data_IF_761522318132
#
_entry.id   IF_761522318132
#
_cell.length_a   1.000
_cell.length_b   1.000
_cell.length_c   1.000
_cell.angle_alpha   90.00
_cell.angle_beta   90.00
_cell.angle_gamma   90.00
#
_symmetry.space_group_name_H-M   'P 1'
#
loop_
_entity.id
_entity.type
_entity.pdbx_description
1 polymer ?
#
# COMPACT_ATOMS: atom_id res chain seq x y z
N UNK A 1 -7.76 14.81 29.46
CA UNK A 1 -7.93 15.09 28.06
C UNK A 1 -6.87 15.61 27.47
N UNK A 2 -6.68 15.12 26.24
CA UNK A 2 -5.54 15.10 25.67
C UNK A 2 -5.90 15.16 24.08
N UNK A 3 -5.76 16.37 22.97
CA UNK A 3 -5.32 16.25 22.07
C UNK A 3 -4.59 15.79 20.61
N UNK A 4 -4.67 15.00 20.07
CA UNK A 4 -3.41 14.43 19.26
C UNK A 4 -4.01 14.49 18.10
N UNK A 5 -2.95 14.93 17.82
CA UNK A 5 -2.88 15.41 15.90
C UNK A 5 -1.52 14.47 15.31
N UNK A 6 -1.76 13.07 15.75
CA UNK A 6 -0.71 12.04 14.93
C UNK A 6 -1.77 11.20 14.15
N UNK A 7 -2.63 11.67 13.81
CA UNK A 7 -3.34 11.52 12.31
C UNK A 7 -4.16 12.09 11.89
N UNK A 8 -4.67 12.21 10.54
CA UNK A 8 -5.01 12.99 9.98
C UNK A 8 -6.51 13.61 10.55
N UNK A 9 -7.04 13.23 11.45
CA UNK A 9 -8.34 13.60 12.10
C UNK A 9 -8.15 14.30 13.41
N UNK A 10 -8.34 15.22 13.63
CA UNK A 10 -8.81 16.05 14.85
C UNK A 10 -9.22 14.76 16.22
N UNK A 11 -8.24 14.36 17.03
CA UNK A 11 -9.24 13.29 18.46
C UNK A 11 -8.47 13.67 19.17
N UNK A 12 -9.19 13.12 20.61
CA UNK A 12 -9.04 13.24 22.23
C UNK A 12 -8.87 12.32 22.62
N UNK A 13 -7.95 11.92 23.57
CA UNK A 13 -8.03 11.20 24.28
C UNK A 13 -8.29 11.02 26.07
N UNK A 14 -9.17 10.77 26.32
CA UNK A 14 -10.33 11.14 27.82
C UNK A 14 -9.71 9.92 28.99
N UNK A 15 -8.53 10.28 29.34
CA UNK A 15 -8.37 9.39 30.53
C UNK A 15 -9.31 9.67 31.61
N UNK A 16 -9.60 8.42 32.42
CA UNK A 16 -10.19 8.68 33.60
C UNK A 16 -9.96 7.11 34.30
N UNK A 17 -9.97 7.83 35.41
CA UNK A 17 -9.62 6.69 36.66
C UNK A 17 -11.43 5.72 36.97
N UNK A 18 -11.24 4.40 37.28
CA UNK A 18 -12.14 3.50 37.35
C UNK A 18 -12.59 3.50 38.81
N UNK A 19 -12.64 4.41 39.43
CA UNK A 19 -12.99 4.61 41.16
C UNK A 19 -13.50 5.65 41.66
N UNK A 20 -14.62 5.34 42.46
CA UNK A 20 -15.07 7.31 42.73
C UNK A 20 -14.37 7.41 43.93
N UNK A 21 -14.43 8.45 44.22
CA UNK A 21 -13.85 9.57 45.91
C UNK A 21 -13.80 8.30 46.67
N UNK A 22 -14.47 7.76 46.88
CA UNK A 22 -14.47 6.38 47.98
C UNK A 22 -13.54 5.07 48.16
N UNK A 23 -13.35 4.99 46.76
CA UNK A 23 -12.50 4.05 45.91
C UNK A 23 -12.99 3.03 45.67
N UNK A 24 -14.67 3.23 45.65
CA UNK A 24 -15.03 1.76 44.85
C UNK A 24 -15.03 1.77 43.33
N UNK A 25 -15.13 0.81 42.58
CA UNK A 25 -15.14 0.49 41.45
C UNK A 25 -16.57 1.36 40.40
N UNK A 26 -16.15 2.26 39.68
CA UNK A 26 -17.22 2.57 38.89
C UNK A 26 -17.61 1.27 37.82
N UNK A 27 -18.88 1.27 37.62
CA UNK A 27 -19.65 0.14 36.26
C UNK A 27 -19.04 0.37 34.94
N UNK A 28 -18.54 -0.82 35.01
CA UNK A 28 -18.23 -0.75 33.33
C UNK A 28 -19.17 -1.78 32.01
N UNK A 29 -19.78 -2.02 33.08
CA UNK A 29 -20.99 -2.88 32.57
C UNK A 29 -21.19 -1.68 31.16
N UNK A 30 -20.98 -2.31 29.93
CA UNK A 30 -21.82 -2.04 28.79
C UNK A 30 -21.08 -0.53 28.71
N UNK A 31 -19.99 0.00 28.81
CA UNK A 31 -19.13 0.98 28.89
C UNK A 31 -19.21 1.15 27.09
N UNK A 32 -18.39 0.31 25.99
CA UNK A 32 -18.97 0.53 24.83
C UNK A 32 -20.12 1.03 24.02
N UNK A 33 -20.97 0.38 24.37
CA UNK A 33 -22.47 0.77 24.03
C UNK A 33 -23.24 2.44 24.72
N UNK A 34 -22.57 2.49 26.03
CA UNK A 34 -23.03 3.81 26.07
C UNK A 34 -21.59 4.98 25.92
N UNK A 35 -20.98 4.94 26.06
CA UNK A 35 -19.69 5.57 25.10
C UNK A 35 -20.48 6.26 23.37
N UNK A 36 -20.73 5.00 22.61
CA UNK A 36 -21.32 5.08 21.23
C UNK A 36 -22.73 5.73 21.01
N UNK A 37 -23.63 5.83 21.88
CA UNK A 37 -24.00 6.45 22.46
C UNK A 37 -24.23 7.99 22.61
N UNK A 38 -23.49 8.47 23.38
CA UNK A 38 -22.84 9.58 23.58
C UNK A 38 -22.01 10.24 22.35
N UNK A 39 -21.09 9.40 21.70
CA UNK A 39 -20.39 9.98 20.99
C UNK A 39 -21.32 9.99 19.21
N UNK A 40 -22.31 9.58 18.84
CA UNK A 40 -23.52 9.92 18.22
C UNK A 40 -23.88 11.02 18.91
N UNK A 41 -24.32 11.21 19.82
CA UNK A 41 -25.48 12.65 20.30
C UNK A 41 -24.47 13.53 20.26
N UNK A 42 -23.22 13.35 20.13
CA UNK A 42 -21.96 14.70 20.46
C UNK A 42 -21.84 15.03 18.48
N UNK A 43 -22.19 14.22 17.92
CA UNK A 43 -21.81 14.01 16.70
C UNK A 43 -22.70 14.79 15.92
N UNK A 44 -24.32 14.56 16.23
CA UNK A 44 -25.77 15.24 16.01
C UNK A 44 -25.34 16.85 16.59
N UNK A 45 -25.44 17.17 17.83
CA UNK A 45 -25.31 18.04 18.18
C UNK A 45 -24.36 19.04 18.34
N UNK A 46 -23.19 18.82 17.49
CA UNK A 46 -22.14 19.85 17.03
C UNK A 46 -21.66 19.41 15.65
N UNK A 47 -22.86 19.15 15.13
CA UNK A 47 -22.32 18.73 13.36
C UNK A 47 -21.06 18.55 13.20
N UNK A 48 -20.62 17.07 13.97
CA UNK A 48 -19.32 16.46 13.82
C UNK A 48 -19.58 15.33 12.86
N UNK A 49 -18.26 15.05 11.71
CA UNK A 49 -18.11 14.02 10.97
C UNK A 49 -18.12 12.47 11.95
N UNK A 50 -19.31 12.02 11.31
CA UNK A 50 -19.29 10.48 12.20
C UNK A 50 -18.21 9.67 11.93
N UNK A 51 -17.65 9.09 12.89
CA UNK A 51 -16.46 8.19 13.35
C UNK A 51 -16.90 7.01 12.97
N UNK A 52 -18.13 6.49 12.96
CA UNK A 52 -18.80 5.03 12.75
C UNK A 52 -19.46 5.61 11.27
N UNK A 53 -19.16 4.84 10.13
CA UNK A 53 -20.23 5.22 8.74
C UNK A 53 -19.09 5.90 7.92
N UNK A 54 -17.98 6.08 7.94
CA UNK A 54 -16.76 6.55 7.14
C UNK A 54 -16.63 5.42 5.80
N UNK A 55 -17.62 5.20 5.02
CA UNK A 55 -17.88 4.02 4.12
C UNK A 55 -15.93 3.72 3.89
N UNK A 56 -16.11 2.05 4.43
CA UNK A 56 -14.15 1.87 4.25
C UNK A 56 -13.90 1.87 2.51
N UNK A 57 -13.78 2.96 1.72
CA UNK A 57 -13.29 2.66 0.52
C UNK A 57 -13.56 4.45 -0.33
N UNK A 58 -13.76 5.59 0.65
CA UNK A 58 -13.48 6.98 0.31
C UNK A 58 -12.10 6.77 1.06
N UNK A 59 -11.41 6.86 -0.66
CA UNK A 59 -9.85 7.40 -0.83
C UNK A 59 -8.87 7.56 1.33
N UNK A 60 -8.20 5.99 0.93
CA UNK A 60 -6.44 6.38 1.29
C UNK A 60 -6.05 7.14 0.64
N UNK A 61 -6.38 8.21 0.95
CA UNK A 61 -4.98 9.14 0.22
C UNK A 61 -3.83 8.31 0.43
N UNK A 62 -3.24 7.62 -0.53
CA UNK A 62 -2.38 7.18 -0.72
C UNK A 62 -0.89 8.00 -0.87
N UNK A 63 -0.08 8.38 0.21
CA UNK A 63 1.22 9.52 0.26
C UNK A 63 2.10 8.49 -0.26
N UNK A 64 3.06 9.19 -1.12
CA UNK A 64 4.88 8.96 -1.01
C UNK A 64 5.21 8.58 0.47
N UNK A 65 6.26 7.62 0.90
CA UNK A 65 6.48 7.82 1.96
C UNK A 65 7.86 9.06 2.02
N UNK A 66 7.98 10.17 3.28
CA UNK A 66 8.82 11.45 3.22
C UNK A 66 9.25 10.99 4.19
N UNK A 67 10.67 10.34 4.11
CA UNK A 67 11.72 9.92 5.19
C UNK A 67 12.18 11.64 6.16
N UNK A 68 11.79 12.99 5.64
CA UNK A 68 12.18 13.75 6.12
C UNK A 68 10.85 14.64 7.32
N UNK A 69 9.86 13.77 7.06
CA UNK A 69 8.54 14.10 8.20
C UNK A 69 8.88 12.89 9.56
N UNK A 70 9.94 12.49 9.60
CA UNK A 70 9.81 11.29 10.78
C UNK A 70 8.84 10.05 10.27
N UNK A 71 8.87 9.37 11.88
CA UNK A 71 8.22 8.06 11.53
C UNK A 71 7.80 7.78 10.90
N UNK A 72 8.81 7.13 10.30
CA UNK A 72 9.02 6.21 8.83
C UNK A 72 8.73 4.75 8.95
N UNK A 73 8.29 4.05 9.97
CA UNK A 73 7.91 2.86 10.11
C UNK A 73 6.36 2.68 9.85
N UNK A 74 5.39 4.16 10.49
CA UNK A 74 4.02 4.39 10.33
C UNK A 74 3.54 4.93 9.27
N UNK A 75 4.73 5.89 8.59
CA UNK A 75 4.48 6.06 6.57
C UNK A 75 4.38 4.57 6.30
N UNK A 76 5.37 3.83 6.31
CA UNK A 76 5.72 2.56 5.49
C UNK A 76 4.06 1.25 6.02
N UNK A 77 4.03 1.64 7.36
CA UNK A 77 2.64 0.31 7.32
C UNK A 77 1.34 1.12 7.25
N UNK A 78 1.27 2.47 6.76
CA UNK A 78 -0.21 2.99 6.80
C UNK A 78 -0.66 3.07 5.07
N UNK A 79 0.66 2.68 4.38
CA UNK A 79 1.03 2.57 2.71
C UNK A 79 0.85 1.33 2.12
N UNK A 80 2.02 0.46 2.72
CA UNK A 80 1.81 -1.12 2.74
C UNK A 80 0.42 -1.63 2.79
N UNK A 81 0.15 -1.84 3.91
CA UNK A 81 -1.22 -2.21 4.50
C UNK A 81 -2.85 -2.16 2.73
N UNK A 82 -2.88 -0.88 2.99
CA UNK A 82 -3.66 -0.53 2.02
C UNK A 82 -3.76 -1.07 0.88
N UNK A 83 -2.32 -0.93 0.16
CA UNK A 83 -2.11 -1.28 -0.89
C UNK A 83 -1.97 -2.82 -0.60
N UNK A 84 -1.98 -3.91 0.17
CA UNK A 84 -1.88 -5.16 -0.24
C UNK A 84 -3.34 -5.51 0.03
N UNK A 85 -4.35 -4.50 0.23
CA UNK A 85 -5.83 -5.11 0.45
C UNK A 85 -6.80 -5.06 -1.10
N UNK A 86 -5.75 -3.67 -1.81
CA UNK A 86 -6.32 -2.79 -2.72
C UNK A 86 -6.31 -3.24 -4.27
N UNK A 87 -4.59 -3.63 -4.31
CA UNK A 87 -4.04 -3.79 -5.58
C UNK A 87 -4.15 -5.35 -5.36
N UNK A 88 -4.41 -5.81 -6.56
CA UNK A 88 -3.87 -7.17 -6.74
C UNK A 88 -2.54 -6.92 -8.14
N UNK A 89 -2.15 -8.40 -7.57
CA UNK A 89 -0.53 -8.57 -8.36
C UNK A 89 -0.22 -9.81 -8.16
N UNK A 90 0.87 -10.68 -8.76
CA UNK A 90 1.27 -12.21 -9.31
C UNK A 90 2.39 -12.26 -8.69
N UNK A 91 3.05 -11.37 -8.55
CA UNK A 91 4.59 -11.67 -8.05
C UNK A 91 5.69 -10.44 -7.63
N UNK A 92 5.94 -10.81 -6.89
CA UNK A 92 7.03 -9.79 -5.68
C UNK A 92 7.35 -8.92 -7.01
N UNK A 93 8.03 -8.74 -7.75
CA UNK A 93 8.30 -8.28 -9.08
C UNK A 93 6.74 -7.10 -9.17
N UNK A 94 6.32 -7.52 -9.26
CA UNK A 94 5.12 -6.78 -9.50
C UNK A 94 4.76 -5.92 -8.03
N UNK A 95 4.66 -6.17 -7.00
CA UNK A 95 4.32 -6.04 -5.84
C UNK A 95 5.75 -4.44 -5.45
N UNK A 96 6.93 -4.94 -5.76
CA UNK A 96 8.16 -4.03 -5.78
C UNK A 96 7.62 -2.83 -6.75
N UNK A 97 7.25 -2.72 -7.83
CA UNK A 97 6.85 -1.73 -8.68
C UNK A 97 6.04 -1.20 -8.05
N UNK A 98 4.67 -1.20 -7.62
CA UNK A 98 3.87 -0.86 -7.08
C UNK A 98 4.63 0.18 -5.92
N UNK A 99 5.22 -0.63 -5.23
CA UNK A 99 5.64 0.28 -3.66
C UNK A 99 6.37 1.36 -4.05
N UNK A 100 7.07 0.84 -5.19
CA UNK A 100 8.38 2.11 -5.53
C UNK A 100 7.55 3.14 -6.09
N UNK A 101 6.21 3.33 -6.93
CA UNK A 101 5.64 4.42 -6.63
C UNK A 101 5.29 5.61 -5.42
N UNK A 102 5.34 4.95 -4.42
CA UNK A 102 5.56 5.33 -2.99
C UNK A 102 6.79 5.40 -2.19
N UNK A 103 7.72 5.37 -2.72
CA UNK A 103 9.34 5.67 -2.24
C UNK A 103 9.21 4.82 -1.25
N UNK A 104 8.78 3.57 -1.22
CA UNK A 104 9.17 2.41 -0.52
C UNK A 104 9.31 1.53 -1.81
N UNK A 105 10.66 0.67 -0.94
CA UNK A 105 11.49 -0.50 -1.06
C UNK A 105 11.47 -1.74 -0.61
N UNK A 106 11.35 -3.09 -1.16
CA UNK A 106 11.47 -4.42 -0.43
C UNK A 106 11.97 -4.83 -0.90
N UNK A 107 12.51 -5.79 -0.03
CA UNK A 107 13.76 -6.88 -0.22
C UNK A 107 13.32 -8.02 0.36
N UNK A 108 13.42 -9.30 -0.16
CA UNK A 108 12.81 -10.56 0.49
C UNK A 108 14.59 -11.12 1.02
N UNK A 109 14.47 -11.74 2.36
CA UNK A 109 15.78 -11.89 2.89
C UNK A 109 15.07 -13.84 2.74
N UNK A 110 16.12 -14.59 2.45
CA UNK A 110 16.00 -16.21 2.22
C UNK A 110 17.29 -16.72 3.39
N UNK A 111 17.40 -17.58 4.14
CA UNK A 111 18.26 -18.02 4.91
C UNK A 111 17.99 -19.16 5.89
N UNK A 112 19.21 -20.05 6.24
CA UNK A 112 18.90 -21.07 7.30
C UNK A 112 19.37 -20.90 8.84
N UNK A 113 18.81 -20.97 9.66
CA UNK A 113 19.46 -20.69 11.02
C UNK A 113 18.95 -21.66 12.01
N UNK A 114 19.89 -22.70 12.65
CA UNK A 114 19.39 -23.74 13.73
C UNK A 114 18.70 -24.85 12.98
N UNK A 115 18.90 -25.14 11.42
CA UNK A 115 18.07 -26.28 10.56
C UNK A 115 16.81 -25.44 10.36
N UNK A 116 16.76 -24.86 10.36
CA UNK A 116 15.18 -23.85 10.13
C UNK A 116 15.43 -22.82 8.63
N UNK A 117 14.86 -23.32 7.98
CA UNK A 117 14.83 -22.17 6.45
C UNK A 117 13.74 -20.81 7.42
N UNK A 118 13.87 -19.87 6.87
CA UNK A 118 13.29 -18.39 7.29
C UNK A 118 13.44 -17.71 5.77
N UNK A 119 12.27 -16.95 5.79
CA UNK A 119 11.65 -16.54 4.31
C UNK A 119 10.83 -15.02 4.87
N UNK A 120 11.87 -14.11 4.89
CA UNK A 120 11.70 -12.66 5.92
C UNK A 120 11.14 -11.82 4.68
N UNK A 121 10.71 -10.16 4.65
CA UNK A 121 10.41 -9.76 4.10
C UNK A 121 11.18 -8.21 4.78
N UNK A 122 12.03 -7.13 4.15
CA UNK A 122 12.34 -6.17 4.91
C UNK A 122 11.72 -5.12 3.83
N UNK A 123 11.23 -3.95 4.35
CA UNK A 123 10.74 -2.64 3.65
C UNK A 123 11.30 -1.47 4.00
N UNK A 124 12.23 -0.83 2.79
CA UNK A 124 12.73 0.79 3.09
C UNK A 124 12.24 1.73 2.82
N UNK A 125 12.26 2.66 3.33
CA UNK A 125 11.80 4.12 2.63
C UNK A 125 13.06 4.65 1.95
N UNK A 126 12.71 4.96 0.54
CA UNK A 126 13.65 5.60 -0.54
C UNK A 126 13.52 6.75 -0.71
N UNK A 127 14.32 7.67 -1.39
CA UNK A 127 14.40 8.86 -2.09
C UNK A 127 13.73 9.08 -3.38
N UNK A 128 13.36 10.33 -3.86
CA UNK A 128 13.10 10.32 -5.14
C UNK A 128 13.82 9.48 -6.35
N UNK A 129 15.29 9.57 -5.88
CA UNK A 129 16.01 8.67 -6.99
C UNK A 129 15.88 6.99 -6.66
N UNK A 130 15.17 6.75 -5.76
CA UNK A 130 15.05 5.15 -5.40
C UNK A 130 16.16 4.95 -4.30
N UNK A 131 16.80 5.53 -3.94
CA UNK A 131 18.42 5.38 -3.12
C UNK A 131 17.24 5.21 -1.45
N UNK A 132 17.96 4.29 -0.94
CA UNK A 132 17.70 3.65 0.39
C UNK A 132 17.59 5.15 1.57
N UNK A 133 16.98 5.53 1.99
CA UNK A 133 17.22 6.74 2.94
C UNK A 133 16.87 6.00 4.56
N UNK A 134 16.83 5.00 4.62
CA UNK A 134 16.51 4.75 6.16
C UNK A 134 16.61 3.65 6.61
N UNK A 135 17.17 3.14 7.65
CA UNK A 135 17.40 1.17 7.81
C UNK A 135 16.33 0.63 7.61
N UNK A 136 16.23 -0.54 6.51
CA UNK A 136 15.18 -1.23 6.65
C UNK A 136 14.70 -2.27 7.81
N UNK A 137 12.92 -2.12 7.56
CA UNK A 137 12.16 -2.64 8.86
C UNK A 137 11.78 -3.95 8.42
N UNK A 138 11.64 -5.03 9.32
CA UNK A 138 11.63 -6.50 9.21
C UNK A 138 9.84 -5.98 8.95
N UNK A 139 9.09 -7.20 8.29
CA UNK A 139 7.71 -7.00 8.15
C UNK A 139 7.07 -7.49 9.15
N UNK A 140 7.17 -8.48 10.14
CA UNK A 140 7.33 -8.65 11.55
C UNK A 140 6.54 -7.73 12.39
N UNK A 141 7.35 -6.34 12.03
CA UNK A 141 7.36 -4.97 12.99
C UNK A 141 6.63 -4.58 12.42
N UNK A 142 5.38 -4.36 10.96
CA UNK A 142 4.83 -3.92 10.37
C UNK A 142 3.03 -4.40 10.41
N UNK A 143 3.19 -5.73 11.05
CA UNK A 143 1.88 -6.63 11.23
C UNK A 143 1.93 -7.56 9.96
N UNK A 144 1.30 -8.68 10.73
CA UNK A 144 1.47 -10.11 10.54
C UNK A 144 0.82 -10.19 8.57
N UNK A 145 -0.18 -9.27 8.23
CA UNK A 145 -0.63 -9.15 6.89
C UNK A 145 0.96 -8.68 5.64
N UNK A 146 2.33 -8.36 5.90
CA UNK A 146 3.13 -7.49 5.22
C UNK A 146 3.94 -8.47 5.39
N UNK A 147 3.92 -10.14 5.84
CA UNK A 147 5.03 -11.01 5.89
C UNK A 147 5.35 -11.79 4.42
N UNK A 148 6.39 -12.87 4.04
CA UNK A 148 6.35 -13.32 2.89
C UNK A 148 4.96 -14.26 2.97
N UNK A 149 4.64 -15.21 3.76
CA UNK A 149 3.42 -16.47 3.47
C UNK A 149 2.54 -15.60 3.05
N UNK A 150 2.25 -14.11 3.67
CA UNK A 150 0.88 -13.48 3.32
C UNK A 150 0.91 -13.21 1.44
N UNK A 151 2.07 -12.65 1.40
CA UNK A 151 2.49 -12.24 -0.03
C UNK A 151 2.08 -13.52 -0.59
N UNK A 152 2.63 -14.55 -0.88
CA UNK A 152 2.90 -15.84 -1.19
C UNK A 152 1.25 -16.22 -1.58
N UNK A 153 0.47 -15.86 -0.09
CA UNK A 153 -0.77 -16.31 -0.42
C UNK A 153 -2.13 -15.71 -1.34
N UNK A 154 -1.59 -14.26 -1.00
CA UNK A 154 -2.12 -12.96 -2.04
C UNK A 154 -1.74 -13.07 -3.46
N UNK A 155 -0.69 -13.65 -3.89
CA UNK A 155 -0.27 -13.82 -5.28
C UNK A 155 -0.76 -15.31 -5.93
N UNK A 156 -0.60 -16.68 -5.43
CA UNK A 156 -1.02 -17.64 -5.47
C UNK A 156 -2.98 -17.39 -5.77
N UNK A 157 -3.82 -16.35 -4.75
CA UNK A 157 -5.14 -16.40 -4.76
C UNK A 157 -5.47 -15.50 -6.23
N UNK A 158 -4.31 -14.41 -6.58
CA UNK A 158 -4.49 -13.68 -7.57
C UNK A 158 -4.18 -15.00 -9.44
N UNK A 159 -3.42 -15.32 -9.59
CA UNK A 159 -3.19 -16.11 -9.92
C UNK A 159 -4.01 -17.47 -10.22
N UNK A 160 -4.76 -17.55 -9.59
CA UNK A 160 -5.92 -18.52 -9.70
C UNK A 160 -6.96 -17.73 -10.35
N UNK A 161 -6.92 -16.33 -9.80
CA UNK A 161 -8.23 -15.65 -10.72
C UNK A 161 -8.15 -14.76 -11.93
N UNK A 162 -6.80 -14.99 -12.51
CA UNK A 162 -5.91 -14.80 -13.80
C UNK A 162 -6.57 -15.05 -14.43
N UNK A 163 -7.21 -16.80 -14.92
CA UNK A 163 -7.39 -17.57 -16.31
C UNK A 163 -8.65 -16.52 -17.04
N UNK A 164 -8.96 -15.38 -16.26
CA UNK A 164 -10.56 -14.58 -16.96
C UNK A 164 -10.16 -13.50 -16.80
N UNK A 165 -8.80 -12.58 -16.86
CA UNK A 165 -8.33 -11.28 -16.58
C UNK A 165 -8.92 -10.34 -16.97
N UNK A 166 -10.49 -9.86 -17.41
CA UNK A 166 -11.14 -8.77 -17.64
C UNK A 166 -9.80 -7.40 -18.31
N UNK A 167 -9.01 -7.12 -17.08
CA UNK A 167 -8.12 -6.06 -16.69
C UNK A 167 -7.24 -5.85 -17.71
N UNK A 168 -6.71 -7.10 -18.00
CA UNK A 168 -5.40 -7.72 -19.25
C UNK A 168 -5.94 -7.24 -20.70
N UNK A 169 -6.75 -7.31 -21.32
CA UNK A 169 -7.99 -6.86 -22.33
C UNK A 169 -8.30 -5.74 -22.14
N UNK A 170 -8.28 -4.91 -21.08
CA UNK A 170 -8.86 -3.81 -21.34
C UNK A 170 -7.29 -2.67 -21.59
N UNK A 171 -6.74 -3.24 -20.97
CA UNK A 171 -5.00 -2.31 -20.57
C UNK A 171 -4.65 -2.08 -21.73
N UNK A 172 -4.12 -3.82 -22.35
CA UNK A 172 -3.41 -4.16 -23.50
C UNK A 172 -3.84 -3.16 -24.46
N UNK A 173 -4.76 -3.04 -24.96
CA UNK A 173 -4.70 -1.85 -26.41
C UNK A 173 -4.72 -0.75 -25.90
N UNK A 174 -5.02 -0.03 -24.80
CA UNK A 174 -4.60 1.20 -23.95
C UNK A 174 -3.34 1.45 -24.54
N UNK A 175 -2.02 0.31 -23.85
CA UNK A 175 -1.12 0.69 -23.89
C UNK A 175 -0.24 0.25 -25.18
N UNK A 176 -0.81 -0.79 -25.87
CA UNK A 176 -0.47 -0.65 -27.22
C UNK A 176 -0.24 0.36 -28.05
N UNK A 177 -1.55 1.29 -27.90
CA UNK A 177 -1.79 2.94 -28.83
C UNK A 177 -1.29 3.75 -27.91
N UNK A 178 -0.85 3.75 -26.60
CA UNK A 178 -0.32 4.85 -26.26
C UNK A 178 1.66 4.51 -26.54
N UNK A 179 1.85 3.44 -26.99
CA UNK A 179 3.23 2.83 -27.05
C UNK A 179 3.32 3.80 -28.82
N UNK A 180 2.37 2.87 -29.49
CA UNK A 180 2.30 3.13 -30.88
C UNK A 180 2.53 4.80 -31.23
N UNK A 181 1.94 5.38 -29.83
CA UNK A 181 1.51 7.48 -30.81
C UNK A 181 3.14 7.82 -29.72
N UNK A 182 3.86 7.30 -29.17
CA UNK A 182 4.61 7.91 -28.26
C UNK A 182 6.16 7.93 -29.10
N UNK A 183 6.52 9.18 -28.99
CA UNK A 183 7.76 9.60 -29.47
C UNK A 183 9.26 9.18 -28.82
N UNK A 184 8.76 9.20 -27.10
CA UNK A 184 9.55 8.89 -26.44
C UNK A 184 9.54 8.31 -24.83
N UNK A 185 10.09 7.92 -23.86
CA UNK A 185 9.49 7.34 -22.50
C UNK A 185 8.71 8.28 -22.16
N UNK A 186 8.80 9.68 -21.87
CA UNK A 186 8.23 10.65 -21.29
C UNK A 186 6.87 10.46 -21.73
N UNK A 187 6.63 11.19 -23.11
CA UNK A 187 5.14 10.89 -23.74
C UNK A 187 4.68 9.84 -23.68
N UNK A 188 5.24 8.71 -23.57
CA UNK A 188 4.43 7.57 -23.28
C UNK A 188 4.33 7.24 -21.99
N UNK A 189 4.73 7.34 -20.54
CA UNK A 189 4.05 7.90 -19.20
C UNK A 189 2.72 8.47 -19.47
N UNK A 190 3.47 10.11 -20.57
CA UNK A 190 2.11 10.82 -19.95
C UNK A 190 0.56 10.62 -20.83
N UNK A 191 0.72 9.78 -21.91
CA UNK A 191 -0.20 8.97 -22.61
C UNK A 191 -1.08 8.00 -21.32
N UNK A 192 0.03 7.30 -20.83
CA UNK A 192 -0.66 6.23 -19.76
C UNK A 192 -1.57 6.89 -18.77
N UNK A 193 -0.54 8.18 -18.42
CA UNK A 193 -1.11 8.80 -17.19
C UNK A 193 -2.61 9.11 -17.00
N UNK A 194 -2.59 9.76 -18.47
CA UNK A 194 -4.53 9.99 -19.02
C UNK A 194 -5.34 8.92 -18.71
N UNK A 195 -5.26 7.55 -18.76
CA UNK A 195 -5.98 6.67 -18.77
C UNK A 195 -5.96 5.72 -17.29
N UNK A 196 -5.21 6.61 -16.58
CA UNK A 196 -4.39 6.15 -15.23
C UNK A 196 -3.57 4.69 -14.51
N UNK A 197 -2.49 4.85 -15.73
CA UNK A 197 -2.20 3.80 -15.77
C UNK A 197 -0.29 4.60 -15.88
N UNK A 198 -0.11 3.89 -14.38
CA UNK A 198 2.04 4.04 -13.75
C UNK A 198 2.48 3.16 -14.74
N UNK A 199 3.84 3.71 -15.10
CA UNK A 199 4.57 2.71 -16.15
C UNK A 199 6.22 2.61 -15.06
N UNK A 200 6.28 1.41 -14.68
CA UNK A 200 7.87 1.17 -13.61
C UNK A 200 8.66 0.33 -14.43
N UNK A 201 9.81 1.60 -14.83
CA UNK A 201 10.84 0.29 -15.65
C UNK A 201 11.70 0.24 -14.70
N UNK A 202 12.82 -0.75 -14.50
CA UNK A 202 13.94 -1.40 -13.84
C UNK A 202 14.45 -1.45 -14.99
N UNK A 203 15.61 -0.54 -14.69
CA UNK A 203 16.96 -0.76 -15.13
C UNK A 203 18.23 -0.93 -14.50
N UNK A 204 19.44 -1.47 -14.84
CA UNK A 204 20.60 -2.15 -14.65
C UNK A 204 21.68 -0.73 -14.46
N UNK A 205 22.40 -1.00 -13.62
CA UNK A 205 23.46 0.03 -13.75
C UNK A 205 24.05 0.48 -15.40
N UNK A 206 24.01 -0.17 -15.87
CA UNK A 206 24.28 0.02 -17.29
C UNK A 206 23.04 0.78 -18.12
N UNK A 207 21.69 0.92 -17.55
CA UNK A 207 20.81 1.62 -17.61
C UNK A 207 19.94 0.76 -18.68
N UNK A 208 20.58 -0.47 -18.90
CA UNK A 208 19.30 -1.18 -19.84
C UNK A 208 18.51 -1.44 -19.05
N UNK A 209 17.06 -1.67 -19.36
CA UNK A 209 15.69 -1.94 -18.76
C UNK A 209 15.41 -3.43 -18.82
N UNK A 210 15.32 -4.14 -17.99
CA UNK A 210 15.36 -5.42 -17.08
C UNK A 210 14.04 -5.73 -16.74
N UNK A 211 12.68 -4.87 -16.37
CA UNK A 211 11.59 -5.16 -15.98
C UNK A 211 10.32 -3.95 -16.29
N UNK A 212 9.50 -4.25 -17.02
CA UNK A 212 8.49 -3.49 -17.16
C UNK A 212 7.35 -3.95 -16.55
N UNK A 213 6.61 -2.69 -15.90
CA UNK A 213 5.51 -3.22 -15.10
C UNK A 213 4.33 -2.23 -14.81
N UNK A 214 3.08 -2.23 -15.68
CA UNK A 214 2.12 -1.41 -15.60
C UNK A 214 1.05 -1.43 -14.46
N UNK A 215 0.73 -0.21 -13.74
CA UNK A 215 0.11 -0.48 -13.13
C UNK A 215 -1.39 0.26 -12.99
N UNK A 216 -1.98 -0.23 -13.20
CA UNK A 216 -3.41 0.19 -13.62
C UNK A 216 -4.43 1.09 -11.98
N UNK A 217 -4.54 1.93 -11.95
CA UNK A 217 -5.34 2.33 -10.82
C UNK A 217 -6.91 2.15 -10.46
N UNK A 218 -7.62 2.14 -11.84
CA UNK A 218 -8.75 2.22 -12.28
C UNK A 218 -8.97 0.71 -11.77
N UNK A 219 -8.65 -0.17 -12.34
CA UNK A 219 -8.89 -1.77 -11.92
C UNK A 219 -8.00 -2.33 -10.56
N UNK A 220 -7.11 -1.61 -9.90
CA UNK A 220 -6.14 -1.55 -8.75
C UNK A 220 -5.25 -2.67 -9.39
N UNK A 221 -5.39 -3.00 -10.65
CA UNK A 221 -4.14 -4.53 -10.97
C UNK A 221 -3.08 -3.99 -11.43
N UNK A 222 -1.67 -4.77 -10.95
CA UNK A 222 -0.48 -4.80 -11.35
C UNK A 222 0.13 -5.98 -12.21
N UNK A 223 0.78 -5.22 -13.73
CA UNK A 223 0.59 -6.41 -14.72
C UNK A 223 2.22 -6.01 -15.30
N UNK A 224 3.51 -7.54 -14.93
CA UNK A 224 4.48 -7.06 -15.75
C UNK A 224 4.60 -7.00 -17.23
N UNK A 225 4.96 -6.28 -17.65
CA UNK A 225 4.47 -6.43 -19.33
C UNK A 225 5.11 -7.71 -20.27
N UNK A 226 5.58 -8.19 -19.89
CA UNK A 226 5.43 -10.07 -20.86
C UNK A 226 4.07 -10.56 -20.12
N UNK A 227 3.86 -10.09 -19.01
CA UNK A 227 2.10 -11.00 -19.14
C UNK A 227 0.65 -10.03 -20.14
N UNK A 228 1.46 -8.55 -20.14
CA UNK A 228 0.47 -8.15 -20.88
C UNK A 228 0.57 -8.64 -22.50
N UNK A 229 2.16 -8.42 -23.04
CA UNK A 229 2.43 -9.25 -23.98
C UNK A 229 3.53 -9.43 -24.33
N UNK A 230 4.08 -10.13 -25.07
CA UNK A 230 5.86 -9.55 -25.38
C UNK A 230 6.05 -8.44 -25.61
N UNK A 231 5.42 -8.12 -26.80
CA UNK A 231 5.47 -6.94 -27.41
C UNK A 231 5.72 -5.64 -26.21
N UNK A 232 5.33 -6.01 -25.13
CA UNK A 232 5.53 -5.16 -24.07
C UNK A 232 6.57 -5.32 -22.75
N UNK A 233 7.39 -6.14 -23.22
CA UNK A 233 8.51 -6.80 -22.34
C UNK A 233 9.89 -6.37 -22.38
N UNK A 234 10.09 -6.23 -21.53
CA UNK A 234 11.50 -5.07 -21.41
C UNK A 234 12.92 -5.27 -22.57
N UNK A 235 12.89 -6.73 -23.26
CA UNK A 235 13.55 -6.56 -24.30
C UNK A 235 13.16 -5.74 -25.70
N UNK A 236 12.17 -5.69 -25.30
CA UNK A 236 11.16 -5.10 -26.70
C UNK A 236 10.87 -3.58 -26.59
N UNK A 237 11.03 -2.96 -25.30
CA UNK A 237 11.03 -1.43 -24.94
C UNK A 237 12.98 -0.68 -24.57
#
# INVERSE_FOLDING_TARGET
>A
VFKHEDIDRHHIHIVSLRVDSEGRKVSDKFEHRRSKEITEFLEQKYGLHPAEGQKKGEEWQLKPVDAAKGDIKRQIARTVKPLLKLYSFHTMGEFRALLSLYNIGMEEVKGEMGGRTYHGILYTALDNNGETVATPIKSSRLGKMTGAEQLDKKMREATAKAKSDPCRERIRPLVADALRRSVDERDFRDRLAKEQIDLVLRRNETGRIYGVTFIDHRSRTVLNGSRLGKEFSANML
#
